data_IF_356872402008
#
_entry.id   IF_356872402008
#
_cell.length_a   1.000
_cell.length_b   1.000
_cell.length_c   1.000
_cell.angle_alpha   90.00
_cell.angle_beta   90.00
_cell.angle_gamma   90.00
#
_symmetry.space_group_name_H-M   'P 1'
#
loop_
_entity.id
_entity.type
_entity.pdbx_description
1 polymer ?
#
# COMPACT_ATOMS: atom_id res chain seq x y z
N UNK A 1 -6.62 19.21 8.64
CA UNK A 1 -7.51 19.01 7.64
C UNK A 1 -6.79 18.03 6.46
N UNK A 2 -6.20 19.61 5.60
CA UNK A 2 -5.60 18.82 4.67
C UNK A 2 -5.04 17.36 4.05
N UNK A 3 -3.90 17.58 5.27
CA UNK A 3 -3.12 16.22 5.07
C UNK A 3 -4.55 14.95 5.16
N UNK A 4 -5.34 14.90 6.31
CA UNK A 4 -6.25 13.84 6.31
C UNK A 4 -7.55 13.51 4.80
N UNK A 5 -7.53 14.72 4.38
CA UNK A 5 -8.64 14.47 2.98
C UNK A 5 -7.94 14.04 1.99
N UNK A 6 -6.33 14.42 1.50
CA UNK A 6 -5.40 13.48 0.60
C UNK A 6 -5.25 12.68 1.06
N UNK A 7 -5.34 11.83 2.37
CA UNK A 7 -5.44 10.28 2.89
C UNK A 7 -6.45 9.72 2.47
N UNK A 8 -8.01 10.65 2.55
CA UNK A 8 -9.09 9.56 2.25
C UNK A 8 -9.30 9.56 0.76
N UNK A 9 -8.95 10.68 0.34
CA UNK A 9 -8.66 10.28 -1.42
C UNK A 9 -7.73 9.04 -1.84
N UNK A 10 -6.94 9.26 -0.99
CA UNK A 10 -5.74 8.26 -1.63
C UNK A 10 -6.59 7.11 -1.16
N UNK A 11 -6.94 6.91 0.12
CA UNK A 11 -6.89 5.62 0.22
C UNK A 11 -8.69 4.95 -0.69
N UNK A 12 -9.56 5.83 -1.43
CA UNK A 12 -10.27 5.55 -2.06
C UNK A 12 -9.60 5.26 -3.54
N UNK A 13 -8.71 5.94 -4.30
CA UNK A 13 -8.19 5.44 -5.03
C UNK A 13 -7.00 3.90 -5.36
N UNK A 14 -6.90 3.83 -3.98
CA UNK A 14 -6.05 2.91 -3.22
C UNK A 14 -7.10 1.87 -3.37
N UNK A 15 -8.10 1.86 -3.12
CA UNK A 15 -9.23 0.67 -2.99
C UNK A 15 -9.54 0.58 -4.69
N UNK A 16 -9.82 1.66 -5.21
CA UNK A 16 -10.29 1.75 -7.00
C UNK A 16 -9.16 0.73 -7.75
N UNK A 17 -7.97 1.24 -7.59
CA UNK A 17 -7.28 -0.07 -8.30
C UNK A 17 -7.05 -1.21 -7.29
N UNK A 18 -7.40 -1.66 -6.90
CA UNK A 18 -6.92 -2.84 -6.03
C UNK A 18 -7.76 -3.51 -6.21
N UNK A 19 -9.66 -3.10 -6.28
CA UNK A 19 -10.60 -3.83 -6.81
C UNK A 19 -10.33 -3.97 -8.13
N UNK A 20 -9.91 -2.87 -9.18
CA UNK A 20 -9.90 -3.35 -10.44
C UNK A 20 -8.69 -4.56 -11.34
N UNK A 21 -7.46 -4.69 -10.13
CA UNK A 21 -6.83 -5.57 -9.96
C UNK A 21 -7.22 -6.99 -9.92
N UNK A 22 -8.28 -7.40 -8.85
CA UNK A 22 -8.76 -8.05 -8.27
C UNK A 22 -9.82 -8.85 -9.14
N UNK A 23 -10.42 -7.84 -10.12
CA UNK A 23 -11.28 -8.27 -10.97
C UNK A 23 -10.84 -8.49 -12.26
N UNK A 24 -9.24 -8.61 -12.38
CA UNK A 24 -8.99 -8.66 -13.92
C UNK A 24 -8.13 -10.46 -14.18
N UNK A 25 -8.24 -11.06 -15.26
CA UNK A 25 -7.82 -12.73 -15.32
C UNK A 25 -6.41 -12.62 -15.05
N UNK A 26 -5.83 -11.43 -15.50
CA UNK A 26 -4.38 -11.55 -15.40
C UNK A 26 -3.77 -10.92 -14.48
N UNK A 27 -3.72 -10.92 -13.16
CA UNK A 27 -3.20 -9.99 -12.73
C UNK A 27 -1.42 -9.59 -12.86
N UNK A 28 -0.90 -10.46 -12.78
CA UNK A 28 0.71 -10.26 -13.65
C UNK A 28 0.64 -8.83 -14.10
N UNK A 29 0.16 -9.31 -15.83
CA UNK A 29 -0.21 -8.47 -16.96
C UNK A 29 -0.75 -7.01 -16.60
N UNK A 30 -1.56 -6.89 -15.44
CA UNK A 30 -1.72 -5.54 -14.87
C UNK A 30 -1.04 -5.05 -13.84
N UNK A 31 -0.52 -5.58 -12.83
CA UNK A 31 1.02 -5.36 -11.90
C UNK A 31 1.92 -4.32 -13.04
N UNK A 32 2.18 -5.49 -14.06
CA UNK A 32 3.28 -5.25 -14.93
C UNK A 32 2.84 -3.66 -15.65
N UNK A 33 1.65 -3.62 -16.05
CA UNK A 33 1.05 -2.25 -16.83
C UNK A 33 1.40 -1.46 -15.87
N UNK A 34 0.54 -1.33 -14.90
CA UNK A 34 0.75 0.08 -13.58
C UNK A 34 1.86 0.20 -13.58
N UNK A 35 2.89 -0.79 -13.26
CA UNK A 35 4.25 -0.49 -13.29
C UNK A 35 5.13 0.00 -14.72
N UNK A 36 4.93 -0.31 -15.47
CA UNK A 36 5.44 0.42 -16.93
C UNK A 36 4.45 2.24 -16.72
N UNK A 37 3.47 2.22 -16.60
CA UNK A 37 2.50 3.55 -16.93
C UNK A 37 3.20 4.16 -15.18
N UNK A 38 4.21 3.87 -14.66
CA UNK A 38 4.76 4.52 -13.53
C UNK A 38 6.57 4.93 -13.51
N UNK A 39 6.89 3.81 -14.28
CA UNK A 39 7.97 3.84 -15.10
C UNK A 39 8.29 5.02 -16.35
N UNK A 40 7.22 4.59 -16.90
CA UNK A 40 7.35 6.06 -18.22
C UNK A 40 7.18 7.27 -17.56
N UNK A 41 5.51 7.75 -16.89
CA UNK A 41 5.97 8.92 -16.00
C UNK A 41 6.98 9.09 -15.31
N UNK A 42 8.02 8.61 -14.48
CA UNK A 42 9.65 8.43 -14.38
C UNK A 42 9.98 9.06 -14.66
N UNK A 43 10.47 8.28 -15.70
CA UNK A 43 11.72 8.52 -17.11
C UNK A 43 11.32 10.10 -17.37
N UNK A 44 9.98 10.53 -17.91
CA UNK A 44 9.14 11.55 -18.49
C UNK A 44 9.49 13.04 -17.44
N UNK A 45 9.55 12.97 -16.42
CA UNK A 45 9.29 13.57 -15.13
C UNK A 45 10.79 13.88 -14.64
N UNK A 46 11.71 12.91 -14.41
CA UNK A 46 12.94 13.15 -14.69
C UNK A 46 13.75 14.53 -14.67
N UNK A 47 14.01 14.97 -16.10
CA UNK A 47 14.44 16.19 -16.29
C UNK A 47 13.31 17.32 -15.48
N UNK A 48 12.50 17.26 -14.98
CA UNK A 48 11.91 18.47 -14.23
C UNK A 48 11.82 18.02 -12.54
N UNK A 49 12.61 17.20 -12.23
CA UNK A 49 12.89 17.15 -10.68
C UNK A 49 14.07 17.43 -10.38
N UNK A 50 14.52 17.64 -9.14
CA UNK A 50 15.99 17.66 -8.84
C UNK A 50 16.18 16.45 -8.32
N UNK A 51 17.73 16.69 -8.43
CA UNK A 51 18.53 15.27 -7.98
C UNK A 51 18.40 15.38 -6.43
N UNK A 52 17.98 13.94 -5.81
CA UNK A 52 18.30 14.27 -4.34
C UNK A 52 19.65 14.22 -3.85
N UNK A 53 19.90 14.98 -2.67
CA UNK A 53 21.17 15.30 -1.80
C UNK A 53 21.35 13.91 -1.24
N UNK A 54 22.68 14.06 -1.27
CA UNK A 54 23.10 12.68 -0.51
C UNK A 54 22.46 11.65 0.17
N UNK A 55 22.27 12.85 1.28
CA UNK A 55 21.65 11.99 2.22
C UNK A 55 20.17 10.91 2.17
N UNK A 56 19.47 11.73 0.85
CA UNK A 56 18.04 10.96 0.66
C UNK A 56 18.27 9.68 0.39
N UNK A 57 19.66 9.27 -0.43
CA UNK A 57 19.90 8.32 -1.18
C UNK A 57 19.88 7.02 -0.55
N UNK A 58 20.44 7.00 0.76
CA UNK A 58 20.18 5.87 1.39
C UNK A 58 18.39 5.43 1.88
N UNK A 59 17.73 6.09 2.18
CA UNK A 59 16.16 6.29 1.88
C UNK A 59 15.76 5.92 1.02
N UNK A 60 15.79 6.74 -0.39
CA UNK A 60 15.50 5.98 -1.43
C UNK A 60 15.79 4.57 -1.33
N UNK A 61 16.66 4.33 -1.29
CA UNK A 61 17.55 2.56 -1.85
C UNK A 61 16.74 1.14 -0.91
N UNK A 62 16.77 2.00 0.57
CA UNK A 62 15.90 1.21 1.41
C UNK A 62 15.01 0.91 1.25
N UNK A 63 14.05 1.98 0.92
CA UNK A 63 12.36 1.74 0.47
C UNK A 63 12.36 1.30 -0.79
N UNK A 64 12.89 1.76 -1.85
CA UNK A 64 12.86 0.95 -3.08
C UNK A 64 13.46 -0.93 -2.91
N UNK A 65 14.34 -1.20 -1.77
CA UNK A 65 14.49 -2.82 -1.84
C UNK A 65 13.11 -3.47 -0.84
N UNK A 66 12.99 -2.49 0.18
CA UNK A 66 11.44 -2.72 0.70
C UNK A 66 10.15 -3.19 0.32
N UNK A 67 10.15 -1.63 -0.94
CA UNK A 67 9.32 -2.36 -1.74
C UNK A 67 9.41 -3.79 -2.69
N UNK A 68 10.39 -3.44 -3.16
CA UNK A 68 10.62 -4.78 -4.11
C UNK A 68 10.26 -6.09 -3.50
N UNK A 69 11.28 -6.23 -1.99
CA UNK A 69 10.98 -7.57 -1.15
C UNK A 69 9.74 -7.85 -0.81
N UNK A 70 8.28 -6.85 -0.52
CA UNK A 70 7.32 -6.99 -0.07
C UNK A 70 6.86 -7.59 -1.44
N UNK A 71 6.94 -7.00 -2.75
CA UNK A 71 5.88 -7.18 -4.42
C UNK A 71 6.76 -8.65 -4.32
N UNK A 72 7.56 -9.25 -4.51
CA UNK A 72 8.05 -10.41 -4.40
C UNK A 72 7.14 -11.53 -3.94
N UNK A 73 7.44 -11.25 -2.24
CA UNK A 73 6.65 -11.61 -1.06
C UNK A 73 5.10 -12.03 -1.43
N UNK A 74 4.56 -10.67 -1.63
CA UNK A 74 2.88 -11.01 -2.01
C UNK A 74 2.91 -11.70 -3.20
N UNK A 75 3.27 -11.84 -3.96
CA UNK A 75 3.21 -12.75 -5.35
C UNK A 75 2.77 -14.38 -4.61
N UNK A 76 4.03 -14.56 -4.03
CA UNK A 76 4.35 -15.89 -3.34
C UNK A 76 2.94 -16.07 -2.57
N UNK A 77 2.74 -15.15 -1.30
CA UNK A 77 1.39 -15.51 -0.33
C UNK A 77 -0.02 -15.45 -1.16
N UNK A 78 0.14 -14.74 -2.34
CA UNK A 78 -1.20 -15.01 -3.26
C UNK A 78 -1.26 -16.60 -3.76
N UNK A 79 -0.22 -17.09 -4.15
CA UNK A 79 -0.22 -18.97 -4.52
C UNK A 79 -0.43 -19.57 -3.25
N UNK A 80 -0.80 -19.34 -2.21
CA UNK A 80 -0.79 -20.30 -1.34
C UNK A 80 -2.06 -20.03 -0.28
N UNK A 81 -2.58 -18.24 0.29
CA UNK A 81 -3.33 -17.92 0.87
C UNK A 81 -4.35 -17.27 0.05
N UNK A 82 -5.72 -17.57 0.91
CA UNK A 82 -7.25 -16.65 0.27
C UNK A 82 -6.86 -14.65 0.31
N UNK A 83 -7.01 -14.42 -0.76
CA UNK A 83 -6.76 -12.62 -0.87
C UNK A 83 -7.60 -12.51 0.41
N UNK A 84 -8.88 -12.53 0.90
CA UNK A 84 -9.81 -12.27 1.69
C UNK A 84 -9.01 -12.18 2.82
N UNK A 85 -7.73 -12.84 3.42
CA UNK A 85 -7.52 -13.10 4.51
C UNK A 85 -6.30 -12.65 4.70
N UNK A 86 -5.15 -12.48 3.82
CA UNK A 86 -3.47 -12.62 3.21
C UNK A 86 -3.64 -11.16 3.30
N UNK A 87 -4.47 -10.53 2.87
CA UNK A 87 -4.13 -9.26 2.43
C UNK A 87 -4.59 -7.93 3.66
N UNK A 88 -5.31 -8.16 3.89
CA UNK A 88 -5.84 -7.42 5.09
C UNK A 88 -4.83 -7.86 6.48
N UNK A 89 -4.88 -8.66 6.68
CA UNK A 89 -3.45 -9.01 7.81
C UNK A 89 -1.91 -8.41 7.81
N UNK A 90 -1.83 -8.51 6.73
CA UNK A 90 -0.04 -7.74 6.27
C UNK A 90 -0.20 -5.96 6.35
N UNK A 91 -1.19 -5.62 5.35
CA UNK A 91 -1.28 -4.01 5.89
C UNK A 91 -1.99 -3.56 7.10
N UNK A 92 -2.56 -4.47 8.00
CA UNK A 92 -2.93 -3.90 9.56
C UNK A 92 -1.79 -4.11 10.19
N UNK A 93 -0.31 -4.92 9.96
CA UNK A 93 0.85 -4.75 10.55
C UNK A 93 1.46 -3.74 10.02
N UNK A 94 1.32 -2.83 9.34
CA UNK A 94 2.21 -2.19 8.72
C UNK A 94 1.79 -0.37 9.44
N UNK A 95 1.12 -0.02 10.06
CA UNK A 95 0.95 1.07 11.11
C UNK A 95 1.55 0.50 12.13
N UNK A 96 1.89 -0.39 12.60
CA UNK A 96 2.25 -1.11 13.87
C UNK A 96 3.86 -0.65 13.81
N UNK A 97 4.26 -1.08 12.70
CA UNK A 97 5.88 -0.91 12.32
C UNK A 97 5.94 0.40 12.30
N UNK A 98 5.40 1.15 11.49
CA UNK A 98 5.53 2.83 11.55
C UNK A 98 5.14 2.71 12.78
N UNK A 99 4.71 2.88 13.70
CA UNK A 99 4.12 3.48 14.96
C UNK A 99 5.80 3.50 15.98
N UNK A 100 6.32 2.00 15.95
CA UNK A 100 7.29 1.40 16.61
C UNK A 100 8.34 2.72 15.89
N UNK A 101 8.58 2.71 14.78
CA UNK A 101 10.20 3.38 13.97
C UNK A 101 9.95 5.07 14.44
N UNK A 102 8.57 5.10 14.58
CA UNK A 102 8.14 6.86 14.68
C UNK A 102 8.61 6.93 16.09
N UNK A 103 7.92 6.25 17.22
CA UNK A 103 8.23 6.31 18.91
C UNK A 103 9.52 6.33 19.11
N UNK A 104 10.72 5.05 18.57
CA UNK A 104 11.93 4.71 18.21
C UNK A 104 13.39 6.05 17.61
N UNK A 105 12.82 6.52 16.82
CA UNK A 105 14.17 6.86 15.33
C UNK A 105 13.24 8.23 15.71
N UNK A 106 11.78 8.60 15.41
CA UNK A 106 11.88 10.16 14.41
C UNK A 106 11.47 11.21 15.67
N UNK A 107 11.80 11.02 16.68
CA UNK A 107 11.43 11.89 18.51
C UNK A 107 9.96 12.61 17.75
N UNK A 108 8.94 12.02 17.29
CA UNK A 108 7.72 12.39 16.64
C UNK A 108 6.88 12.16 18.48
N UNK A 109 6.15 13.04 19.01
CA UNK A 109 5.21 13.21 20.35
C UNK A 109 4.07 12.53 19.63
N UNK A 110 3.52 11.32 19.69
CA UNK A 110 2.51 11.12 19.72
C UNK A 110 1.77 10.87 21.02
N UNK A 111 0.39 11.75 20.78
CA UNK A 111 -0.40 11.66 21.48
C UNK A 111 -1.13 9.83 22.19
N UNK A 112 -1.58 9.63 23.45
CA UNK A 112 -2.11 8.83 23.68
C UNK A 112 -3.39 8.28 23.00
N UNK A 113 -4.11 9.29 22.82
CA UNK A 113 -4.80 8.81 21.60
C UNK A 113 -4.78 8.34 20.24
N UNK A 114 -3.55 9.10 19.83
CA UNK A 114 -2.80 8.73 18.11
C UNK A 114 -2.71 7.31 18.65
N UNK A 115 -1.65 6.81 19.45
CA UNK A 115 -1.01 5.79 19.84
C UNK A 115 -2.56 4.29 20.24
N UNK A 116 -3.17 4.95 20.90
CA UNK A 116 -4.53 3.66 21.50
C UNK A 116 -5.18 3.68 19.71
N UNK A 117 -5.36 4.72 18.90
CA UNK A 117 -6.53 4.63 17.76
C UNK A 117 -5.59 3.82 16.61
N UNK A 118 -4.06 4.25 16.60
CA UNK A 118 -3.40 3.02 15.55
C UNK A 118 -3.41 1.56 15.91
N UNK A 119 -2.88 1.53 17.30
CA UNK A 119 -3.30 0.07 18.21
C UNK A 119 -4.53 -0.78 17.78
N UNK A 120 -6.12 -0.11 17.67
CA UNK A 120 -7.20 -0.68 17.70
C UNK A 120 -7.03 -1.37 16.22
N UNK A 121 -6.50 -0.58 14.59
CA UNK A 121 -6.76 -1.03 13.25
C UNK A 121 -5.33 -2.64 13.16
N UNK A 122 -4.51 -2.99 13.71
CA UNK A 122 -4.14 -4.21 14.14
C UNK A 122 -4.99 -5.12 14.47
N UNK A 123 -5.76 -4.76 15.74
CA UNK A 123 -6.96 -5.64 16.41
C UNK A 123 -8.14 -5.98 15.56
N UNK A 124 -7.90 -5.10 15.10
CA UNK A 124 -9.54 -4.95 13.90
C UNK A 124 -9.05 -6.31 12.72
N UNK A 125 -8.01 -6.13 11.97
CA UNK A 125 -7.10 -6.61 11.18
C UNK A 125 -6.98 -8.30 11.61
N UNK A 126 -6.19 -8.40 12.99
CA UNK A 126 -6.78 -9.87 13.62
C UNK A 126 -7.81 -10.14 14.09
N UNK A 127 -9.12 -9.98 13.88
CA UNK A 127 -10.17 -10.07 13.57
C UNK A 127 -10.80 -11.16 12.56
N UNK A 128 -10.28 -10.54 11.50
CA UNK A 128 -10.59 -11.74 10.22
C UNK A 128 -9.99 -12.90 10.29
N UNK A 129 -8.41 -13.08 11.19
CA UNK A 129 -8.16 -14.89 11.15
C UNK A 129 -9.99 -15.40 11.92
N UNK A 130 -10.75 -15.28 12.95
CA UNK A 130 -11.62 -15.63 13.40
C UNK A 130 -12.66 -16.51 12.14
N UNK A 131 -13.31 -17.56 12.61
CA UNK A 131 -14.02 -18.23 11.21
C UNK A 131 -15.29 -17.53 11.01
N UNK A 132 -15.29 -17.09 9.54
CA UNK A 132 -16.42 -15.86 8.96
C UNK A 132 -15.39 -14.70 8.63
N UNK A 133 -14.18 -14.82 8.59
CA UNK A 133 -13.34 -13.45 8.26
C UNK A 133 -13.05 -13.63 6.85
N UNK A 134 -13.91 -14.58 6.14
CA UNK A 134 -13.56 -14.42 4.80
C UNK A 134 -12.10 -15.41 3.94
N UNK A 135 -12.51 -16.78 3.39
CA UNK A 135 -11.65 -17.87 3.36
C UNK A 135 -11.04 -18.74 4.23
N UNK A 136 -10.79 -19.41 3.40
CA UNK A 136 -9.86 -20.68 4.74
C UNK A 136 -9.23 -20.59 5.58
N UNK A 137 -8.62 -21.28 6.83
CA UNK A 137 -7.97 -20.87 7.82
C UNK A 137 -6.37 -20.82 7.03
N UNK A 138 -5.86 -19.16 7.30
CA UNK A 138 -4.55 -18.96 7.06
C UNK A 138 -3.29 -20.59 7.89
N UNK A 139 -2.66 -21.46 7.20
CA UNK A 139 -1.72 -22.20 7.65
C UNK A 139 -1.26 -21.46 8.21
N UNK A 140 -0.65 -21.71 9.67
CA UNK A 140 0.52 -21.22 10.20
C UNK A 140 1.82 -21.16 9.77
N UNK A 141 2.37 -21.80 8.51
CA UNK A 141 3.60 -21.64 7.76
C UNK A 141 3.74 -20.08 7.09
N UNK A 142 2.21 -19.39 7.23
CA UNK A 142 2.60 -18.20 6.51
C UNK A 142 2.18 -16.89 7.40
N UNK A 143 2.36 -17.56 8.33
CA UNK A 143 2.43 -16.22 9.19
C UNK A 143 3.45 -15.50 9.55
N UNK A 144 4.60 -16.10 9.49
CA UNK A 144 6.12 -15.25 8.85
C UNK A 144 6.35 -14.31 7.53
N UNK A 145 5.99 -14.91 6.48
CA UNK A 145 5.50 -14.36 5.25
C UNK A 145 4.81 -13.32 5.46
N UNK A 146 3.68 -13.19 6.02
CA UNK A 146 2.84 -12.00 5.86
C UNK A 146 3.10 -11.12 6.83
N UNK A 147 3.72 -11.58 8.13
CA UNK A 147 4.84 -10.67 9.02
C UNK A 147 5.70 -9.94 8.05
N UNK A 148 6.72 -10.67 7.47
CA UNK A 148 7.40 -9.98 6.68
C UNK A 148 7.32 -8.89 5.63
N UNK A 149 6.45 -9.25 5.11
CA UNK A 149 5.58 -8.05 4.16
C UNK A 149 4.74 -7.27 4.92
N UNK A 150 4.05 -7.35 5.94
CA UNK A 150 3.58 -5.89 6.95
C UNK A 150 5.04 -5.41 7.25
N UNK A 151 5.80 -5.90 8.02
CA UNK A 151 7.67 -5.32 8.32
C UNK A 151 7.93 -4.32 7.03
N UNK A 152 8.09 -5.20 5.88
CA UNK A 152 8.55 -4.74 4.43
C UNK A 152 7.39 -2.81 4.37
N UNK A 153 6.16 -3.22 4.47
CA UNK A 153 5.06 -2.09 4.11
C UNK A 153 5.43 -0.81 5.22
N UNK A 154 5.79 -1.59 6.27
CA UNK A 154 5.96 0.03 7.36
C UNK A 154 7.37 0.08 7.20
N UNK A 155 8.45 -0.56 7.07
CA UNK A 155 9.46 -0.07 6.97
C UNK A 155 9.69 1.37 5.39
N UNK A 156 9.02 0.98 4.08
CA UNK A 156 9.27 1.47 3.49
C UNK A 156 8.64 3.04 3.61
N UNK A 157 7.21 2.61 4.13
CA UNK A 157 6.27 3.93 4.52
C UNK A 157 7.12 5.00 5.41
N UNK A 158 7.73 4.04 6.50
CA UNK A 158 8.41 5.05 7.53
C UNK A 158 9.38 5.58 7.07
N UNK A 159 10.46 5.37 5.77
CA UNK A 159 11.27 6.03 5.15
C UNK A 159 11.57 6.58 4.30
N UNK A 160 9.93 6.89 3.50
CA UNK A 160 9.10 7.28 2.81
C UNK A 160 8.74 8.98 3.34
N UNK A 161 8.14 8.68 4.50
CA UNK A 161 7.80 9.79 5.63
C UNK A 161 8.77 10.50 5.90
N UNK A 162 9.52 10.23 6.53
CA UNK A 162 11.54 10.88 6.93
C UNK A 162 12.05 11.24 5.71
N UNK A 163 12.47 10.67 4.43
CA UNK A 163 13.18 11.38 3.73
C UNK A 163 12.12 12.31 2.58
N UNK A 164 10.84 12.59 2.66
CA UNK A 164 10.12 13.49 2.39
C UNK A 164 10.33 15.09 2.89
N UNK A 165 9.91 14.03 4.51
CA UNK A 165 10.18 15.50 6.11
C UNK A 165 11.92 16.08 5.48
N UNK A 166 12.85 15.40 5.63
CA UNK A 166 14.44 15.78 5.27
C UNK A 166 14.29 16.95 3.96
N UNK A 167 13.88 16.41 2.92
CA UNK A 167 13.86 16.79 1.91
C UNK A 167 13.15 17.52 1.30
N UNK A 168 11.62 18.16 1.90
CA UNK A 168 10.91 19.02 1.28
C UNK A 168 10.44 18.72 0.42
N UNK A 169 10.52 17.90 -1.00
CA UNK A 169 10.19 17.53 -2.27
C UNK A 169 9.54 16.14 -2.59
N UNK A 170 8.05 16.54 -2.15
CA UNK A 170 7.06 14.58 -2.28
C UNK A 170 7.11 14.39 -3.80
N UNK A 171 7.23 15.55 -4.39
CA UNK A 171 7.21 15.01 -5.60
C UNK A 171 8.28 14.63 -6.43
N UNK A 172 9.82 15.11 -6.45
CA UNK A 172 10.74 14.95 -6.49
C UNK A 172 10.71 13.28 -6.05
N UNK A 173 10.55 13.37 -4.45
CA UNK A 173 11.05 12.12 -4.15
C UNK A 173 10.26 10.72 -4.95
N UNK A 174 9.05 11.07 -5.36
CA UNK A 174 8.36 9.88 -5.86
C UNK A 174 8.26 9.94 -7.28
N UNK A 175 9.03 10.58 -8.28
CA UNK A 175 9.71 9.76 -9.25
C UNK A 175 10.80 9.87 -8.98
N UNK A 176 11.93 9.62 -8.15
CA UNK A 176 13.26 8.63 -8.42
C UNK A 176 12.99 7.48 -7.90
N UNK A 177 11.56 7.48 -6.47
CA UNK A 177 11.50 6.10 -5.68
C UNK A 177 11.03 5.06 -6.93
N UNK A 178 10.07 5.94 -7.97
CA UNK A 178 9.31 5.00 -8.73
C UNK A 178 10.34 4.23 -9.74
N UNK A 179 11.17 5.72 -10.09
CA UNK A 179 12.23 4.87 -11.20
C UNK A 179 13.12 3.79 -10.36
N UNK A 180 13.25 3.54 -9.00
CA UNK A 180 14.05 2.80 -8.56
C UNK A 180 13.39 1.75 -8.74
N UNK A 181 11.68 1.23 -8.38
CA UNK A 181 10.78 0.69 -7.92
C UNK A 181 10.08 0.00 -8.60
N UNK A 182 10.00 0.81 -10.17
CA UNK A 182 8.58 -0.02 -10.98
C UNK A 182 9.24 -0.33 -12.23
N UNK A 183 10.45 -1.06 -12.24
CA UNK A 183 11.07 -1.60 -13.39
C UNK A 183 10.75 -3.08 -13.50
N UNK A 184 11.07 -3.85 -12.68
CA UNK A 184 11.08 -5.32 -12.28
C UNK A 184 9.50 -6.11 -13.03
N UNK A 185 8.55 -5.57 -12.77
CA UNK A 185 7.37 -6.20 -13.30
C UNK A 185 6.97 -6.12 -14.48
N UNK A 186 7.00 -4.79 -15.30
CA UNK A 186 7.58 -4.66 -16.22
C UNK A 186 8.60 -5.38 -17.33
N UNK A 187 9.51 -5.24 -16.58
CA UNK A 187 10.97 -5.70 -17.09
C UNK A 187 10.12 -7.69 -17.49
N UNK A 188 9.65 -8.23 -16.12
CA UNK A 188 9.50 -9.37 -15.90
C UNK A 188 8.27 -10.20 -16.88
N UNK A 189 7.35 -9.25 -17.01
CA UNK A 189 6.73 -9.51 -18.33
C UNK A 189 7.01 -9.03 -19.76
N UNK A 190 7.44 -8.44 -19.85
CA UNK A 190 8.68 -8.51 -21.25
C UNK A 190 9.44 -9.41 -21.64
N UNK A 191 9.89 -10.20 -20.61
CA UNK A 191 10.84 -11.08 -20.91
C UNK A 191 10.34 -12.17 -21.10
N UNK A 192 9.09 -12.95 -19.81
CA UNK A 192 8.91 -14.53 -19.74
C UNK A 192 7.68 -14.27 -20.41
N UNK A 193 6.77 -13.08 -20.48
CA UNK A 193 4.86 -12.94 -20.86
C UNK A 193 5.15 -12.11 -22.10
N UNK A 194 6.02 -11.97 -22.90
CA UNK A 194 5.97 -10.54 -24.05
C UNK A 194 4.74 -10.77 -24.77
N UNK A 195 4.71 -11.98 -25.64
CA UNK A 195 2.93 -11.98 -26.45
C UNK A 195 1.81 -11.92 -25.68
N UNK A 196 1.34 -12.07 -24.29
CA UNK A 196 0.33 -11.37 -23.41
C UNK A 196 0.91 -10.27 -23.49
N UNK A 197 1.69 -9.90 -22.94
CA UNK A 197 1.53 -8.30 -22.11
C UNK A 197 1.77 -7.26 -23.51
N UNK A 198 1.67 -7.47 -24.75
CA UNK A 198 1.29 -6.96 -25.87
C UNK A 198 0.89 -6.92 -25.86
N UNK A 199 -0.33 -8.09 -26.13
CA UNK A 199 -1.99 -8.40 -26.22
C UNK A 199 -2.93 -7.48 -25.15
N UNK A 200 -2.04 -7.66 -24.05
CA UNK A 200 -2.98 -6.36 -22.95
C UNK A 200 -2.91 -4.69 -23.37
N UNK A 201 -1.96 -4.73 -23.29
CA UNK A 201 -1.74 -3.58 -24.07
C UNK A 201 -2.06 -2.91 -25.23
N UNK A 202 -3.00 -4.10 -26.15
CA UNK A 202 -3.51 -3.86 -27.54
C UNK A 202 -5.01 -3.47 -27.20
N UNK A 203 -5.42 -4.29 -26.57
CA UNK A 203 -7.01 -4.95 -25.93
C UNK A 203 -7.13 -4.24 -24.87
N UNK A 204 -6.71 -4.01 -24.08
CA UNK A 204 -6.92 -3.48 -22.42
C UNK A 204 -6.00 -2.32 -21.96
N UNK A 205 -5.52 -1.14 -22.71
CA UNK A 205 -4.68 -0.03 -22.72
C UNK A 205 -5.56 0.86 -21.65
N UNK A 206 -6.52 0.62 -21.43
CA UNK A 206 -6.99 2.16 -20.84
C UNK A 206 -7.49 1.14 -19.37
N UNK A 207 -6.86 0.36 -19.53
CA UNK A 207 -7.25 -0.55 -17.76
C UNK A 207 -6.31 -0.06 -17.20
N UNK A 208 -4.62 -0.71 -17.95
CA UNK A 208 -3.41 -0.42 -17.69
C UNK A 208 -3.36 1.08 -17.32
N UNK A 209 -3.71 2.09 -18.05
CA UNK A 209 -3.54 3.22 -17.30
C UNK A 209 -4.53 3.94 -16.26
N UNK A 210 -5.45 3.29 -16.38
CA UNK A 210 -6.27 3.84 -15.47
C UNK A 210 -5.52 3.52 -14.19
N UNK A 211 -5.32 2.15 -13.73
CA UNK A 211 -4.51 1.53 -12.76
C UNK A 211 -3.64 2.33 -12.58
N UNK A 212 -2.33 2.37 -13.30
CA UNK A 212 -1.14 3.15 -13.44
C UNK A 212 -1.22 4.59 -12.62
N UNK A 213 -2.10 5.06 -13.55
CA UNK A 213 -2.38 6.77 -12.72
C UNK A 213 -3.14 6.38 -11.13
N UNK A 214 -3.81 5.77 -11.03
CA UNK A 214 -4.42 5.53 -9.41
C UNK A 214 -3.80 5.11 -8.62
N UNK A 215 -2.88 4.46 -9.14
CA UNK A 215 -1.45 4.03 -8.19
C UNK A 215 -0.23 5.70 -7.90
N UNK A 216 -0.16 5.82 -8.93
CA UNK A 216 0.85 7.33 -9.03
C UNK A 216 0.24 8.20 -8.29
N UNK A 217 -1.17 8.35 -8.47
CA UNK A 217 -1.51 9.56 -7.87
C UNK A 217 -2.10 9.67 -6.28
N UNK A 218 -2.52 8.32 -6.35
CA UNK A 218 -2.76 7.62 -4.77
C UNK A 218 -1.87 7.95 -3.83
N UNK A 219 -0.44 7.47 -4.18
CA UNK A 219 0.70 7.34 -3.58
C UNK A 219 1.69 9.12 -3.70
N UNK A 220 1.20 9.52 -4.51
CA UNK A 220 1.87 11.29 -4.69
C UNK A 220 0.86 12.09 -3.13
N UNK A 221 -0.38 11.75 -3.14
CA UNK A 221 -1.27 12.22 -2.32
C UNK A 221 -0.89 11.76 -1.11
N UNK A 222 -0.85 10.51 -0.81
CA UNK A 222 -0.35 10.38 0.63
C UNK A 222 1.27 10.72 1.08
N UNK A 223 2.74 10.92 -0.07
CA UNK A 223 3.27 11.49 0.19
C UNK A 223 3.30 12.97 1.04
N UNK A 224 2.57 13.51 0.14
CA UNK A 224 1.69 15.11 0.42
C UNK A 224 1.48 15.23 1.74
N UNK A 225 0.36 13.52 2.14
CA UNK A 225 0.00 14.27 3.18
C UNK A 225 1.20 13.83 4.62
N UNK A 226 1.84 12.76 4.41
CA UNK A 226 3.12 12.50 5.16
C UNK A 226 4.27 13.75 5.55
N UNK A 227 4.51 14.79 4.55
CA UNK A 227 5.12 15.96 4.74
C UNK A 227 4.37 17.00 5.48
N UNK A 228 3.19 16.73 5.50
CA UNK A 228 1.93 18.18 6.10
C UNK A 228 1.90 17.51 7.23
N UNK A 229 1.69 16.31 7.58
CA UNK A 229 1.11 15.79 9.28
C UNK A 229 1.75 14.29 9.33
N UNK A 230 1.90 14.02 10.55
CA UNK A 230 2.57 12.60 11.18
C UNK A 230 2.72 11.47 9.83
N UNK A 231 3.63 10.79 9.84
CA UNK A 231 3.62 10.07 9.01
C UNK A 231 3.07 8.43 9.70
N UNK A 232 2.88 8.45 10.69
CA UNK A 232 2.27 6.93 11.25
C UNK A 232 0.37 7.35 11.64
N UNK A 233 -0.04 8.90 11.23
CA UNK A 233 -1.12 8.73 11.05
C UNK A 233 -1.60 9.12 9.83
N UNK A 234 -0.79 9.03 9.08
CA UNK A 234 -1.04 9.20 7.36
C UNK A 234 -1.16 8.00 6.93
N UNK A 235 -0.48 6.65 7.44
CA UNK A 235 -0.16 5.58 7.61
C UNK A 235 -1.59 4.57 8.04
N UNK A 236 -1.71 5.23 8.78
CA UNK A 236 -2.91 4.59 9.84
C UNK A 236 -4.20 4.51 9.51
N UNK A 237 -4.65 6.18 8.68
CA UNK A 237 -5.34 6.42 7.52
C UNK A 237 -5.81 5.81 6.38
N UNK A 238 -4.62 5.04 5.87
CA UNK A 238 -4.27 4.34 4.75
C UNK A 238 -5.14 3.15 4.89
N UNK A 239 -5.22 2.34 5.75
CA UNK A 239 -5.97 1.20 6.41
C UNK A 239 -7.55 1.46 5.78
N UNK A 240 -7.94 2.40 5.81
CA UNK A 240 -9.76 2.77 5.05
C UNK A 240 -9.79 1.85 3.60
N UNK A 241 -8.37 2.20 3.10
CA UNK A 241 -9.09 1.42 1.87
C UNK A 241 -8.67 0.28 1.63
N UNK A 242 -8.44 -0.40 3.07
CA UNK A 242 -8.67 -2.07 3.01
C UNK A 242 -10.41 -2.12 3.49
N UNK A 243 -10.86 -1.59 4.27
CA UNK A 243 -12.21 -1.73 4.65
C UNK A 243 -13.07 -1.41 3.33
N UNK A 244 -12.44 -0.25 2.36
CA UNK A 244 -13.31 -0.20 1.28
C UNK A 244 -13.53 -1.07 -0.04
N UNK A 245 -12.13 -1.84 -0.02
CA UNK A 245 -11.70 -3.08 -0.95
C UNK A 245 -12.33 -4.12 -0.27
N UNK A 246 -12.61 -4.25 1.01
CA UNK A 246 -13.99 -5.44 1.56
C UNK A 246 -15.26 -5.05 0.98
N UNK A 247 -15.72 -3.35 1.22
CA UNK A 247 -16.79 -3.53 0.93
C UNK A 247 -17.14 -3.67 -0.39
N UNK A 248 -16.43 -3.30 -1.52
CA UNK A 248 -16.81 -3.19 -2.97
C UNK A 248 -16.73 -4.90 -3.33
N UNK A 249 -16.20 -5.53 -2.61
CA UNK A 249 -15.77 -6.78 -2.71
C UNK A 249 -17.12 -7.69 -2.19
N UNK A 250 -17.78 -7.37 -1.06
CA UNK A 250 -19.05 -7.44 -0.90
C UNK A 250 -20.39 -7.15 -1.40
N UNK A 251 -20.18 -6.28 -1.83
CA UNK A 251 -21.09 -5.84 -3.53
C UNK A 251 -21.16 -6.22 -4.77
N UNK A 252 -19.74 -6.23 -4.84
CA UNK A 252 -19.45 -7.10 -6.49
C UNK A 252 -18.92 -8.36 -6.66
N UNK A 253 -18.61 -8.86 -5.18
CA UNK A 253 -18.26 -10.72 -5.61
C UNK A 253 -19.18 -11.56 -5.26
N UNK A 254 -20.05 -10.92 -4.33
CA UNK A 254 -21.31 -11.89 -3.24
C UNK A 254 -20.56 -12.05 -2.17
N UNK A 255 -19.14 -11.82 -1.72
CA UNK A 255 -18.44 -13.07 -0.69
C UNK A 255 -19.60 -12.47 0.77
N UNK A 256 -19.63 -13.70 1.45
CA UNK A 256 -20.26 -13.38 2.95
C UNK A 256 -20.17 -12.12 3.81
N UNK A 257 -20.91 -11.64 4.47
CA UNK A 257 -20.23 -10.72 5.45
C UNK A 257 -20.36 -11.29 6.79
N UNK A 258 -19.08 -11.83 7.43
CA UNK A 258 -19.59 -12.50 8.50
C UNK A 258 -18.91 -11.70 9.27
N UNK A 259 -19.62 -11.92 10.80
CA UNK A 259 -19.33 -10.99 12.23
C UNK A 259 -17.96 -10.69 12.24
N UNK A 260 -16.87 -11.23 12.02
CA UNK A 260 -15.62 -10.94 12.07
C UNK A 260 -15.40 -9.53 11.15
N UNK A 261 -15.46 -9.61 9.84
CA UNK A 261 -15.60 -8.58 8.94
C UNK A 261 -16.23 -7.02 9.58
N UNK A 262 -17.57 -7.02 9.74
CA UNK A 262 -18.02 -6.75 10.86
C UNK A 262 -17.48 -5.57 11.97
N UNK A 263 -16.83 -6.57 12.85
CA UNK A 263 -16.04 -5.98 14.42
C UNK A 263 -14.32 -5.72 13.66
N UNK A 264 -13.73 -6.33 12.20
CA UNK A 264 -12.60 -5.42 12.19
C UNK A 264 -13.28 -3.82 11.47
N UNK A 265 -14.16 -3.98 10.72
CA UNK A 265 -14.45 -2.73 10.11
C UNK A 265 -14.52 -1.74 11.29
N UNK A 266 -15.38 -2.13 12.41
CA UNK A 266 -15.78 -1.28 13.60
C UNK A 266 -14.18 -0.67 14.64
N UNK A 267 -13.64 -1.88 14.50
CA UNK A 267 -12.22 -1.49 15.44
C UNK A 267 -11.74 -0.34 14.28
N UNK A 268 -11.35 -0.82 13.17
CA UNK A 268 -10.58 -0.08 12.48
C UNK A 268 -11.13 1.35 12.19
N UNK A 269 -12.93 1.77 12.20
CA UNK A 269 -13.20 3.14 12.01
C UNK A 269 -13.10 3.73 13.49
N UNK A 270 -13.33 2.67 14.57
CA UNK A 270 -12.68 3.65 15.44
C UNK A 270 -11.58 4.19 16.19
N UNK A 271 -10.67 3.26 15.82
CA UNK A 271 -9.29 3.48 16.10
C UNK A 271 -8.88 4.78 14.83
N UNK A 272 -9.30 5.07 13.92
CA UNK A 272 -9.37 6.51 13.57
C UNK A 272 -10.39 7.68 13.86
N UNK A 273 -11.30 7.07 14.18
CA UNK A 273 -11.47 8.40 15.12
C UNK A 273 -10.95 8.84 16.27
N UNK A 274 -10.46 7.91 16.91
CA UNK A 274 -10.07 7.95 18.50
C UNK A 274 -8.68 8.87 18.09
N UNK A 275 -8.22 8.39 17.06
CA UNK A 275 -7.13 8.95 16.31
C UNK A 275 -7.05 10.54 16.36
N UNK A 276 -8.53 10.92 15.77
CA UNK A 276 -9.13 12.20 15.51
C UNK A 276 -9.34 13.26 16.96
N UNK A 277 -9.89 12.51 18.09
CA UNK A 277 -10.33 13.39 19.81
C UNK A 277 -8.99 14.04 19.69
#
# INVERSE_FOLDING_TARGET
MLATSLVLVAALLHATWNTLIKFSGERLLVIASMDTVALAFAVLAVPFVDVPPAEIWPWLVASALAEQLYRYLLIKAYHVGDLGLVYPLMRGLSPLVVLGLTLAFAGESLSQQQIIGILLIPCGMACLLWQGGGGDRLPWSMLPVVALIGLCIGCYTWFDGQAVRLWGKPWDYLVWLTLLSAWQFPLLAGVARRAPFVLFWRTQWRLGLAVGFCVLFSYALVLWAMHLGSVAEAAALRELSVILVVLLGMRYLKEPFGGPRLLACGLVLAGMLVMKL
#
